data_IF_354406210666
#
_entry.id   IF_354406210666
#
_cell.length_a   1.000
_cell.length_b   1.000
_cell.length_c   1.000
_cell.angle_alpha   90.00
_cell.angle_beta   90.00
_cell.angle_gamma   90.00
#
_symmetry.space_group_name_H-M   'P 1'
#
loop_
_entity.id
_entity.type
_entity.pdbx_description
1 polymer ?
#
# COMPACT_ATOMS: atom_id res chain seq x y z
N UNK A 1 -1.07 6.54 7.81
CA UNK A 1 0.55 6.15 8.30
C UNK A 1 0.60 7.15 10.15
N UNK A 2 0.01 8.17 10.14
CA UNK A 2 0.00 8.53 11.64
C UNK A 2 -0.70 7.70 12.29
N UNK A 3 -1.55 7.09 12.05
CA UNK A 3 -2.89 5.98 13.53
C UNK A 3 -0.97 4.96 14.13
N UNK A 4 -0.18 4.63 12.96
CA UNK A 4 0.37 3.49 13.05
C UNK A 4 1.32 3.84 13.86
N UNK A 5 1.71 5.37 14.21
CA UNK A 5 2.64 5.92 14.62
C UNK A 5 2.30 6.56 16.22
N UNK A 6 1.07 6.89 15.90
CA UNK A 6 0.85 7.38 17.51
C UNK A 6 -0.09 6.30 18.40
N UNK A 7 0.07 4.37 17.30
CA UNK A 7 0.05 3.83 18.73
C UNK A 7 1.58 3.12 18.92
N UNK A 8 2.48 3.60 18.42
CA UNK A 8 4.16 3.63 18.77
C UNK A 8 4.84 2.72 17.91
N UNK A 9 4.00 2.19 17.06
CA UNK A 9 4.67 1.43 16.02
C UNK A 9 5.76 2.59 15.36
N UNK A 10 7.18 2.32 14.86
CA UNK A 10 8.09 2.61 14.01
C UNK A 10 8.05 1.95 12.59
N UNK A 11 7.96 3.11 12.09
CA UNK A 11 7.68 2.71 10.21
C UNK A 11 8.84 2.83 10.06
N UNK A 12 8.98 1.29 8.97
CA UNK A 12 10.67 1.37 8.45
C UNK A 12 10.29 1.28 6.95
N UNK A 13 8.99 1.18 6.08
CA UNK A 13 8.94 1.48 4.62
C UNK A 13 7.37 1.45 4.50
N UNK A 14 6.95 2.47 3.45
CA UNK A 14 6.25 2.30 2.74
C UNK A 14 6.16 2.17 1.07
N UNK A 15 6.34 1.12 0.40
CA UNK A 15 5.91 1.33 -0.93
C UNK A 15 4.60 1.50 -1.21
N UNK A 16 4.54 2.21 -2.86
CA UNK A 16 3.10 2.82 -3.48
C UNK A 16 3.21 1.51 -4.52
N UNK A 17 2.24 1.19 -4.55
CA UNK A 17 1.85 0.53 -6.08
C UNK A 17 0.58 0.86 -6.96
N UNK A 18 1.11 0.99 -8.35
CA UNK A 18 0.09 1.44 -9.65
C UNK A 18 -0.84 0.69 -9.47
N UNK A 19 -1.33 -0.43 -9.07
CA UNK A 19 -2.30 -1.50 -9.65
C UNK A 19 -3.02 -1.75 -8.13
N UNK A 20 -4.01 -1.91 -8.21
CA UNK A 20 -5.38 -2.36 -7.09
C UNK A 20 -5.50 -4.03 -7.57
N UNK A 21 -5.86 -4.27 -5.75
CA UNK A 21 -6.51 -5.70 -5.69
C UNK A 21 -8.13 -5.97 -6.50
N UNK A 22 -8.78 -5.13 -7.05
CA UNK A 22 -9.85 -5.41 -7.67
C UNK A 22 -10.01 -3.76 -8.31
N UNK A 23 -11.27 -3.84 -9.35
CA UNK A 23 -11.23 -2.58 -10.46
C UNK A 23 -12.18 -1.57 -9.70
N UNK A 24 -11.07 -0.90 -8.73
CA UNK A 24 -11.45 0.59 -8.23
C UNK A 24 -12.54 1.50 -8.64
N UNK A 25 -11.88 1.60 -10.15
CA UNK A 25 -12.04 2.54 -10.63
C UNK A 25 -12.67 2.28 -12.15
N UNK A 26 -13.40 2.63 -12.75
CA UNK A 26 -13.92 2.49 -13.96
C UNK A 26 -12.83 2.91 -15.17
N UNK A 27 -12.81 1.74 -16.02
CA UNK A 27 -11.56 2.02 -16.76
C UNK A 27 -10.29 1.43 -16.21
N UNK A 28 -10.42 0.78 -15.49
CA UNK A 28 -9.54 -0.39 -15.04
C UNK A 28 -9.14 -1.51 -15.84
N UNK A 29 -7.87 -2.46 -16.54
CA UNK A 29 -7.96 -3.64 -16.99
C UNK A 29 -7.32 -4.52 -16.00
N UNK A 30 -7.82 -5.60 -15.87
CA UNK A 30 -7.36 -6.54 -15.41
C UNK A 30 -5.77 -7.26 -15.82
N UNK A 31 -4.95 -7.83 -15.05
CA UNK A 31 -3.45 -8.35 -15.72
C UNK A 31 -3.53 -9.67 -15.61
N UNK A 32 -2.33 -9.97 -16.36
CA UNK A 32 -2.11 -11.93 -16.02
C UNK A 32 -1.99 -11.93 -14.90
N UNK A 33 -1.54 -11.37 -13.69
CA UNK A 33 -1.36 -11.28 -12.25
C UNK A 33 -2.50 -11.23 -11.42
N UNK A 34 -3.91 -11.18 -11.94
CA UNK A 34 -5.28 -10.93 -10.91
C UNK A 34 -5.11 -9.23 -10.42
N UNK A 35 -4.08 -8.59 -11.00
CA UNK A 35 -4.21 -7.02 -10.31
C UNK A 35 -4.69 -6.37 -11.22
N UNK A 36 -5.49 -5.11 -10.99
CA UNK A 36 -6.01 -4.04 -11.89
C UNK A 36 -4.99 -3.00 -12.17
N UNK A 37 -4.72 -2.42 -13.23
CA UNK A 37 -4.24 -1.43 -13.84
C UNK A 37 -5.01 -0.39 -14.54
N UNK A 38 -4.59 1.06 -13.93
CA UNK A 38 -5.50 2.23 -14.99
C UNK A 38 -4.22 2.63 -16.12
N UNK A 39 -4.75 2.02 -17.10
CA UNK A 39 -3.66 2.45 -18.32
C UNK A 39 -3.51 4.11 -18.61
N UNK A 40 -2.33 4.26 -18.75
CA UNK A 40 -1.94 5.93 -18.47
C UNK A 40 -1.60 7.03 -17.24
N UNK A 41 -2.08 5.82 -16.49
CA UNK A 41 -2.47 6.80 -14.56
C UNK A 41 -0.94 5.91 -14.13
N UNK A 42 -0.44 7.07 -13.65
CA UNK A 42 0.98 6.99 -12.44
C UNK A 42 0.41 6.66 -11.20
N UNK A 43 -0.87 6.65 -10.93
CA UNK A 43 -1.52 7.10 -9.33
C UNK A 43 -1.80 6.01 -8.29
N UNK A 44 -0.84 5.67 -6.98
CA UNK A 44 -1.04 4.45 -6.25
C UNK A 44 -2.35 4.91 -5.70
N UNK A 45 -2.81 2.99 -6.09
CA UNK A 45 -3.91 2.53 -5.98
C UNK A 45 -4.05 1.70 -4.38
N UNK A 46 -3.15 1.05 -4.40
CA UNK A 46 -2.13 -0.03 -3.43
C UNK A 46 -1.17 0.54 -3.04
N UNK A 47 -0.83 0.24 -1.46
CA UNK A 47 0.56 0.74 -0.85
C UNK A 47 0.70 -0.75 0.33
N UNK A 48 2.10 -1.37 0.39
CA UNK A 48 2.51 -1.92 1.46
C UNK A 48 3.29 -1.34 2.52
N UNK A 49 3.15 -1.36 3.55
CA UNK A 49 3.90 -0.99 4.83
C UNK A 49 4.74 -2.05 5.81
N UNK A 50 5.46 -1.78 6.04
CA UNK A 50 6.49 -2.62 7.12
C UNK A 50 6.55 -1.95 8.83
N UNK A 51 6.29 -2.28 9.78
CA UNK A 51 6.36 -1.49 11.15
C UNK A 51 6.88 -2.62 11.83
N UNK A 52 7.84 -1.85 13.06
CA UNK A 52 8.05 -2.67 14.18
C UNK A 52 7.17 -2.05 15.61
N UNK A 53 6.72 -3.11 16.71
CA UNK A 53 6.56 -2.70 17.47
C UNK A 53 7.34 -2.15 18.31
N UNK A 54 7.23 -1.31 19.54
CA UNK A 54 8.16 -0.81 20.23
C UNK A 54 9.20 -2.36 21.09
N UNK A 55 10.37 -2.07 21.15
CA UNK A 55 11.25 -2.94 21.38
C UNK A 55 11.11 -2.72 23.42
N UNK A 56 10.61 -3.70 24.14
CA UNK A 56 11.44 -2.88 25.55
C UNK A 56 12.88 -3.27 25.58
N UNK A 57 13.39 -2.20 25.72
CA UNK A 57 14.72 -1.72 26.22
C UNK A 57 14.26 -2.03 27.91
N UNK A 58 15.26 -3.12 28.28
CA UNK A 58 15.47 -3.13 30.10
C UNK A 58 16.32 -2.15 30.33
#
# INVERSE_FOLDING_TARGET
MTSLVDAGLTVEFVHEHPFACFEQVAGMVERDDGFWDLPGASLPFLFSLKAHAPTDEE
#
